data_IF_323101925146
#
_entry.id   IF_323101925146
#
_cell.length_a   1.000
_cell.length_b   1.000
_cell.length_c   1.000
_cell.angle_alpha   90.00
_cell.angle_beta   90.00
_cell.angle_gamma   90.00
#
_symmetry.space_group_name_H-M   'P 1'
#
loop_
_entity.id
_entity.type
_entity.pdbx_description
1 polymer ?
#
# COMPACT_ATOMS: atom_id res chain seq x y z
N UNK A 1 1.80 1.79 4.95
CA UNK A 1 2.06 0.59 4.25
C UNK A 1 3.56 0.47 4.06
N UNK A 2 4.32 -0.81 4.49
CA UNK A 2 5.24 -1.63 4.63
C UNK A 2 6.03 -1.89 3.70
N UNK A 3 5.72 -2.09 2.51
CA UNK A 3 6.58 -2.58 1.26
C UNK A 3 7.04 -2.01 0.63
N UNK A 4 7.79 -1.83 -0.09
CA UNK A 4 8.47 -1.81 -1.31
C UNK A 4 8.09 -2.02 -2.61
N UNK A 5 7.70 -3.27 -2.82
CA UNK A 5 7.21 -3.50 -4.29
C UNK A 5 6.07 -4.64 -3.60
N UNK A 6 5.04 -4.45 -4.75
CA UNK A 6 3.23 -5.22 -4.17
C UNK A 6 3.70 -6.83 -4.74
N UNK A 7 2.76 -7.48 -4.11
CA UNK A 7 2.75 -8.81 -4.83
C UNK A 7 2.67 -8.86 -6.00
N UNK A 8 2.96 -9.96 -6.70
CA UNK A 8 2.42 -10.44 -8.27
C UNK A 8 1.39 -11.31 -7.92
N UNK A 9 0.36 -10.54 -9.06
CA UNK A 9 -1.25 -12.12 -9.10
C UNK A 9 -1.59 -11.99 -10.13
N UNK A 10 -1.48 -13.24 -11.38
CA UNK A 10 -1.66 -13.37 -12.54
C UNK A 10 -3.02 -14.77 -12.06
N UNK A 11 -3.56 -14.12 -13.48
CA UNK A 11 -5.09 -14.73 -13.83
C UNK A 11 -4.68 -15.01 -15.53
N UNK A 12 -5.59 -15.85 -15.85
CA UNK A 12 -5.71 -16.52 -17.36
C UNK A 12 -7.35 -15.62 -17.37
N UNK A 13 -7.61 -15.48 -18.47
CA UNK A 13 -9.43 -15.98 -19.03
C UNK A 13 -9.19 -15.97 -20.36
N UNK A 14 -10.29 -15.22 -21.17
CA UNK A 14 -10.08 -15.50 -22.61
C UNK A 14 -9.61 -14.65 -23.63
N UNK A 15 -9.47 -13.42 -22.83
CA UNK A 15 -8.69 -12.59 -23.73
C UNK A 15 -7.30 -12.14 -23.12
N UNK A 16 -6.83 -13.28 -22.36
CA UNK A 16 -5.03 -13.58 -22.29
C UNK A 16 -5.13 -13.83 -20.97
N UNK A 17 -3.50 -13.43 -20.51
CA UNK A 17 -3.06 -13.74 -19.69
C UNK A 17 -2.67 -12.47 -18.66
N UNK A 18 -2.77 -12.16 -17.46
CA UNK A 18 -3.10 -10.98 -16.41
C UNK A 18 -2.35 -10.94 -15.91
N UNK A 19 -2.00 -9.88 -15.53
CA UNK A 19 -0.69 -9.73 -13.79
C UNK A 19 -1.36 -8.36 -13.28
N UNK A 20 -1.76 -8.20 -11.95
CA UNK A 20 -1.52 -7.29 -10.98
C UNK A 20 -0.62 -7.70 -10.00
N UNK A 21 -0.32 -5.93 -9.44
CA UNK A 21 0.98 -5.84 -8.73
C UNK A 21 2.52 -6.28 -9.58
N UNK A 22 3.46 -6.68 -8.69
CA UNK A 22 4.92 -7.01 -9.02
C UNK A 22 5.24 -5.26 -9.36
N UNK A 23 4.71 -4.37 -8.99
CA UNK A 23 5.44 -2.82 -9.10
C UNK A 23 6.23 -1.92 -7.98
N UNK A 24 6.56 -1.31 -8.23
CA UNK A 24 7.93 -0.54 -7.34
C UNK A 24 6.62 0.42 -7.04
N UNK A 25 6.52 0.58 -5.21
CA UNK A 25 6.22 1.82 -4.60
C UNK A 25 6.83 2.54 -4.63
N UNK A 26 6.33 3.79 -5.32
CA UNK A 26 7.11 5.29 -4.39
C UNK A 26 6.77 5.30 -3.12
N UNK A 27 8.24 5.83 -2.40
CA UNK A 27 7.89 6.37 -1.10
C UNK A 27 8.59 7.37 -0.92
N UNK A 28 8.41 8.08 -0.20
CA UNK A 28 9.03 8.90 0.03
C UNK A 28 9.74 8.85 1.94
N UNK A 29 10.43 9.62 2.36
CA UNK A 29 10.45 9.60 4.17
C UNK A 29 11.43 10.17 4.43
N UNK A 30 11.30 10.70 5.50
CA UNK A 30 12.25 11.96 6.72
C UNK A 30 13.57 11.32 6.78
N UNK A 31 14.36 11.99 6.71
CA UNK A 31 15.95 11.53 7.03
C UNK A 31 16.43 12.22 8.08
N UNK A 32 17.21 12.03 9.02
CA UNK A 32 18.60 12.69 9.78
C UNK A 32 19.77 12.63 9.49
N UNK A 33 20.45 13.30 9.12
CA UNK A 33 21.61 13.15 9.08
C UNK A 33 22.73 13.93 10.16
N UNK A 34 23.37 13.82 10.89
CA UNK A 34 23.94 13.77 11.87
C UNK A 34 25.71 13.22 12.28
N UNK A 35 26.37 14.31 12.97
CA UNK A 35 27.52 13.68 13.51
C UNK A 35 28.02 14.19 14.69
N UNK A 36 28.38 13.16 14.99
CA UNK A 36 29.28 13.31 16.84
C UNK A 36 30.87 13.22 16.69
N UNK A 37 31.31 13.87 17.60
CA UNK A 37 32.79 14.33 17.86
C UNK A 37 32.94 13.31 19.16
N UNK A 38 33.66 12.75 19.17
CA UNK A 38 33.91 11.49 20.44
C UNK A 38 35.55 11.86 20.61
N UNK A 39 36.29 12.80 20.27
CA UNK A 39 37.50 12.70 20.78
C UNK A 39 37.91 12.62 21.94
N UNK A 40 39.07 12.43 22.49
CA UNK A 40 39.54 11.58 24.50
C UNK A 40 37.59 10.21 24.74
N UNK A 41 37.43 9.88 23.77
CA UNK A 41 35.98 9.07 24.61
C UNK A 41 35.53 9.39 24.70
N UNK A 42 35.13 10.93 25.25
CA UNK A 42 33.89 11.42 25.04
C UNK A 42 32.59 11.75 24.03
N UNK A 43 31.56 12.21 23.98
CA UNK A 43 30.61 11.77 23.06
C UNK A 43 30.08 13.56 23.23
N UNK A 44 30.52 14.58 22.64
CA UNK A 44 30.48 15.93 22.32
C UNK A 44 28.57 15.61 21.88
N UNK A 45 27.87 16.81 21.79
CA UNK A 45 27.02 17.43 21.45
C UNK A 45 27.08 17.09 20.01
N UNK A 46 26.33 16.10 19.52
CA UNK A 46 25.57 15.82 17.68
C UNK A 46 25.41 17.28 17.20
N UNK A 47 25.85 16.84 16.05
CA UNK A 47 25.47 18.20 14.71
C UNK A 47 25.11 17.81 13.74
N UNK A 48 23.61 18.39 13.70
CA UNK A 48 22.59 17.61 12.70
C UNK A 48 23.12 18.14 10.73
N UNK A 49 23.88 17.41 10.64
CA UNK A 49 24.19 17.68 8.82
C UNK A 49 23.06 18.09 8.04
N UNK A 50 21.97 17.60 8.14
CA UNK A 50 20.79 17.38 7.47
C UNK A 50 19.66 16.65 8.05
N UNK A 51 18.44 17.44 8.17
CA UNK A 51 17.36 16.92 8.15
C UNK A 51 16.25 17.35 7.18
N UNK A 52 15.47 16.27 6.90
CA UNK A 52 14.39 16.88 5.87
C UNK A 52 13.72 15.49 5.11
N UNK A 53 12.26 15.88 4.61
CA UNK A 53 11.89 14.74 4.17
C UNK A 53 12.48 14.80 2.47
N UNK A 54 12.88 13.34 2.05
CA UNK A 54 13.06 12.78 0.63
C UNK A 54 11.52 12.55 -0.04
N UNK A 55 11.23 12.85 -1.16
CA UNK A 55 10.15 12.49 -1.98
C UNK A 55 9.94 11.45 -2.83
N UNK A 56 11.67 10.87 -2.57
CA UNK A 56 11.38 9.29 -3.58
C UNK A 56 12.71 8.67 -2.78
N UNK A 57 12.36 7.85 -2.07
CA UNK A 57 13.91 6.90 -1.65
C UNK A 57 13.57 5.53 -2.25
N UNK A 58 14.69 5.46 -2.62
CA UNK A 58 15.18 4.38 -3.75
C UNK A 58 14.90 2.47 -2.09
N UNK A 59 14.41 1.51 -2.96
CA UNK A 59 14.40 0.33 -2.25
C UNK A 59 15.43 -0.03 -1.41
N UNK A 60 16.70 -0.08 -2.15
CA UNK A 60 18.21 0.04 -1.80
C UNK A 60 18.90 1.39 -1.77
N UNK A 61 19.70 1.46 -0.75
CA UNK A 61 20.42 2.78 -0.98
C UNK A 61 22.10 2.44 -0.36
N UNK A 62 23.14 2.92 -1.11
CA UNK A 62 24.16 2.68 -0.85
C UNK A 62 24.66 3.50 -0.13
N UNK A 63 25.56 3.63 1.56
CA UNK A 63 25.91 4.78 1.70
C UNK A 63 27.18 5.16 1.78
N UNK A 64 27.69 6.34 1.74
CA UNK A 64 29.21 6.82 1.36
C UNK A 64 28.90 7.58 2.95
N UNK A 65 30.40 6.98 3.47
CA UNK A 65 30.94 7.91 4.59
C UNK A 65 31.44 9.25 4.62
N UNK A 66 31.16 9.99 5.38
CA UNK A 66 31.21 11.50 5.06
C UNK A 66 32.38 11.89 3.74
N UNK A 67 32.64 12.48 2.72
CA UNK A 67 33.88 12.80 1.71
C UNK A 67 33.94 14.62 2.19
N UNK A 68 34.99 14.90 2.73
CA UNK A 68 35.42 15.95 3.10
C UNK A 68 36.86 16.89 2.39
N UNK A 69 37.49 17.43 1.76
CA UNK A 69 39.11 17.80 1.93
C UNK A 69 39.51 18.14 2.95
N UNK A 70 38.64 18.44 3.74
CA UNK A 70 38.93 19.43 5.26
C UNK A 70 38.61 18.31 6.30
N UNK A 71 38.20 17.08 5.82
CA UNK A 71 37.85 16.55 7.28
C UNK A 71 39.08 15.75 8.37
N UNK A 72 39.48 16.51 9.09
CA UNK A 72 40.92 16.03 9.91
C UNK A 72 40.29 15.49 10.89
N UNK A 73 39.56 14.07 10.73
CA UNK A 73 39.49 13.32 12.13
C UNK A 73 39.37 11.80 11.12
N UNK A 74 39.26 10.82 12.08
CA UNK A 74 39.15 8.86 11.82
C UNK A 74 37.66 9.29 12.25
N UNK A 75 37.04 8.30 11.26
CA UNK A 75 35.97 7.79 11.82
C UNK A 75 35.64 6.65 12.47
N UNK A 76 35.33 6.84 13.45
CA UNK A 76 35.31 5.38 14.73
C UNK A 76 34.10 4.53 14.58
N UNK A 77 32.83 5.42 14.22
CA UNK A 77 32.16 4.30 13.73
C UNK A 77 30.95 4.74 12.75
N UNK A 78 29.93 4.17 12.76
CA UNK A 78 29.07 4.69 11.28
C UNK A 78 27.75 3.92 11.63
N UNK A 79 27.05 4.54 11.98
CA UNK A 79 25.44 4.06 12.57
C UNK A 79 24.46 3.92 11.24
N UNK A 80 23.33 3.01 11.19
CA UNK A 80 22.08 3.28 10.57
C UNK A 80 20.52 3.07 11.14
N UNK A 81 19.98 3.88 11.70
CA UNK A 81 19.00 3.32 12.37
C UNK A 81 17.55 3.55 11.73
N UNK A 82 16.56 2.45 11.61
CA UNK A 82 14.65 2.24 11.59
C UNK A 82 14.83 2.87 12.04
N UNK A 83 14.37 3.86 12.77
CA UNK A 83 13.67 4.41 13.84
C UNK A 83 11.88 4.18 14.06
N UNK A 84 11.31 3.80 12.83
CA UNK A 84 10.06 3.42 12.46
C UNK A 84 9.10 4.21 12.25
N UNK A 85 8.28 4.39 11.92
CA UNK A 85 7.31 5.38 11.26
C UNK A 85 6.81 6.52 11.93
N UNK A 86 7.79 6.62 12.78
CA UNK A 86 7.58 8.21 14.21
C UNK A 86 8.40 9.12 13.73
N UNK A 87 8.01 10.05 14.30
CA UNK A 87 8.91 11.43 13.54
C UNK A 87 9.01 12.94 14.11
N UNK A 88 9.40 13.04 15.26
CA UNK A 88 9.35 14.82 16.36
C UNK A 88 10.01 15.31 16.14
N UNK A 89 9.09 16.60 15.70
CA UNK A 89 9.59 18.11 15.68
C UNK A 89 8.92 19.04 16.53
N UNK A 90 9.99 19.72 16.79
CA UNK A 90 9.25 20.76 18.20
C UNK A 90 9.75 22.42 17.57
N UNK A 91 8.68 23.08 17.71
CA UNK A 91 9.23 24.43 16.81
C UNK A 91 9.16 25.87 18.40
N UNK A 92 10.02 25.98 18.92
CA UNK A 92 10.15 26.93 19.87
C UNK A 92 9.50 28.50 19.53
N UNK A 93 8.79 29.54 20.59
CA UNK A 93 8.43 30.65 20.43
C UNK A 93 9.09 31.51 20.11
N UNK A 94 8.74 32.24 18.48
CA UNK A 94 9.59 32.59 17.99
C UNK A 94 11.23 32.04 17.17
N UNK A 95 11.11 30.61 17.05
CA UNK A 95 12.18 29.62 16.46
C UNK A 95 11.60 29.56 15.14
N UNK A 96 12.70 28.82 14.16
CA UNK A 96 12.27 27.39 13.84
C UNK A 96 12.09 26.50 13.91
N UNK A 97 11.59 25.30 13.32
CA UNK A 97 11.25 24.29 13.19
C UNK A 97 12.69 22.83 13.89
N UNK A 98 12.96 22.45 15.00
CA UNK A 98 13.97 21.51 15.30
C UNK A 98 13.60 20.09 15.14
N UNK A 99 13.86 19.04 14.45
CA UNK A 99 13.58 17.45 14.73
C UNK A 99 14.73 17.10 15.60
N UNK A 100 13.98 16.63 16.65
CA UNK A 100 13.91 15.89 17.73
C UNK A 100 14.55 14.33 17.72
N UNK A 101 15.64 14.06 18.12
CA UNK A 101 16.51 12.47 18.49
C UNK A 101 15.50 11.74 19.26
N UNK A 102 15.30 10.58 18.25
CA UNK A 102 15.06 9.84 18.77
C UNK A 102 15.86 8.62 19.65
N UNK A 103 15.97 8.08 20.35
CA UNK A 103 16.77 6.91 21.32
C UNK A 103 17.02 7.08 22.90
N UNK A 104 18.08 6.97 23.22
CA UNK A 104 18.93 6.75 24.51
C UNK A 104 19.53 7.84 25.29
N UNK A 105 19.21 7.99 26.26
CA UNK A 105 20.65 9.24 26.59
C UNK A 105 22.03 8.57 26.77
N UNK A 106 22.83 7.68 26.17
CA UNK A 106 23.66 6.84 26.12
C UNK A 106 24.40 7.73 24.51
N UNK A 107 23.11 7.24 23.66
CA UNK A 107 23.21 8.10 21.94
C UNK A 107 22.87 9.62 21.79
N UNK A 108 23.24 10.37 22.89
CA UNK A 108 22.92 11.77 22.75
C UNK A 108 21.40 11.90 22.55
N UNK A 109 20.50 10.75 22.33
CA UNK A 109 18.99 11.44 22.07
C UNK A 109 17.97 12.67 22.84
N UNK A 110 17.22 13.40 22.25
CA UNK A 110 16.67 14.38 22.94
C UNK A 110 15.59 13.85 23.71
N UNK A 111 14.84 12.77 22.90
CA UNK A 111 13.68 12.21 23.52
C UNK A 111 13.33 10.69 22.98
N UNK A 112 12.50 10.03 23.83
CA UNK A 112 11.93 8.57 23.44
C UNK A 112 10.29 8.45 23.34
N UNK A 113 9.81 7.78 22.93
CA UNK A 113 8.41 6.95 22.78
C UNK A 113 8.80 5.88 22.93
N UNK A 114 7.54 5.70 24.41
CA UNK A 114 7.42 4.40 24.99
C UNK A 114 6.78 3.59 24.27
N UNK A 115 6.61 2.25 24.82
CA UNK A 115 5.71 1.78 24.19
C UNK A 115 3.74 1.80 24.34
N UNK A 116 3.94 2.34 25.33
CA UNK A 116 2.54 3.09 25.60
C UNK A 116 1.95 4.34 24.55
N UNK A 117 2.67 4.78 23.98
CA UNK A 117 2.98 5.69 23.25
C UNK A 117 3.29 7.62 23.55
N UNK A 118 4.07 7.16 24.79
CA UNK A 118 4.04 8.11 25.18
C UNK A 118 5.45 8.96 25.17
N UNK A 119 5.57 9.69 24.29
CA UNK A 119 6.35 10.92 24.27
C UNK A 119 7.26 11.52 25.68
N UNK A 120 8.53 10.89 25.54
CA UNK A 120 9.27 11.87 26.96
C UNK A 120 10.96 12.60 26.16
N UNK A 121 10.61 13.38 26.81
CA UNK A 121 12.12 14.48 27.02
C UNK A 121 13.21 14.37 27.72
N UNK A 122 13.94 14.00 27.33
CA UNK A 122 15.48 14.32 28.72
C UNK A 122 15.71 15.15 29.46
N UNK A 123 15.92 15.47 30.08
CA UNK A 123 15.91 17.02 31.01
C UNK A 123 16.59 17.69 30.44
N UNK A 124 17.91 17.51 29.64
CA UNK A 124 18.54 18.10 29.02
C UNK A 124 18.10 18.93 27.63
N UNK A 125 17.07 18.33 27.41
CA UNK A 125 16.11 18.91 25.97
C UNK A 125 14.66 19.46 26.29
N UNK A 126 14.61 19.07 27.56
CA UNK A 126 12.72 19.65 28.23
C UNK A 126 12.57 20.87 26.75
N UNK A 127 11.47 20.57 26.59
CA UNK A 127 10.52 21.77 25.38
C UNK A 127 10.73 22.61 26.37
N UNK A 128 10.22 24.21 26.22
CA UNK A 128 10.33 25.35 26.76
C UNK A 128 8.82 25.75 26.28
N UNK A 129 8.40 26.91 27.49
CA UNK A 129 7.04 27.05 27.65
C UNK A 129 6.80 27.52 26.27
N UNK A 130 5.43 27.43 25.89
CA UNK A 130 4.93 27.62 24.41
C UNK A 130 5.28 27.16 23.62
N UNK A 131 6.35 26.19 23.35
CA UNK A 131 7.18 25.26 22.08
C UNK A 131 6.19 24.07 21.83
N UNK A 132 5.87 24.19 20.60
CA UNK A 132 4.81 23.28 19.57
C UNK A 132 5.44 22.11 19.30
N UNK A 133 5.33 20.88 20.02
CA UNK A 133 5.92 19.87 19.37
C UNK A 133 4.82 18.84 18.45
N UNK A 134 5.03 18.88 17.40
CA UNK A 134 4.78 17.88 16.20
C UNK A 134 5.10 16.52 16.38
N UNK A 135 4.11 15.38 16.68
CA UNK A 135 4.91 14.16 16.11
C UNK A 135 3.76 13.32 15.11
N UNK A 136 4.40 12.69 13.80
CA UNK A 136 4.01 12.35 12.80
C UNK A 136 4.25 10.52 13.03
N UNK A 137 3.60 9.86 12.86
CA UNK A 137 3.30 8.35 13.09
C UNK A 137 2.36 8.00 11.96
N UNK A 138 2.70 6.44 11.91
CA UNK A 138 1.82 5.89 11.30
C UNK A 138 1.26 4.31 11.75
N UNK A 139 -0.22 4.56 11.79
CA UNK A 139 -0.62 3.02 12.14
C UNK A 139 -0.56 2.07 11.47
N UNK A 140 -0.83 0.77 11.92
CA UNK A 140 -0.75 -0.20 11.20
C UNK A 140 -2.13 -1.30 10.81
N UNK A 141 -3.04 -1.33 10.21
CA UNK A 141 -4.06 -2.04 10.51
C UNK A 141 -4.09 -3.61 9.51
N UNK A 142 -5.15 -4.38 9.96
CA UNK A 142 -5.25 -5.73 8.26
C UNK A 142 -5.49 -5.25 7.00
N UNK A 143 -4.89 -5.85 6.17
CA UNK A 143 -4.94 -5.09 4.47
C UNK A 143 -6.08 -5.67 4.60
N UNK A 144 -6.98 -5.29 3.68
CA UNK A 144 -8.29 -5.52 3.51
C UNK A 144 -8.39 -5.12 2.17
N UNK A 145 -9.69 -5.43 0.90
CA UNK A 145 -10.02 -4.79 -0.25
C UNK A 145 -11.51 -5.64 -0.26
N UNK A 146 -12.09 -5.06 -1.44
CA UNK A 146 -13.04 -5.47 -1.74
C UNK A 146 -13.90 -4.98 -2.93
N UNK A 147 -13.61 -5.94 -4.36
CA UNK A 147 -14.09 -5.97 -5.30
C UNK A 147 -14.98 -6.28 -6.04
N UNK A 148 -15.86 -5.66 -6.95
CA UNK A 148 -16.80 -6.30 -7.93
C UNK A 148 -16.88 -5.83 -9.18
N UNK A 149 -17.15 -7.21 -10.15
CA UNK A 149 -17.49 -6.30 -11.43
C UNK A 149 -18.53 -6.07 -12.05
N UNK A 150 -19.07 -5.07 -12.15
CA UNK A 150 -20.26 -4.41 -12.74
C UNK A 150 -20.53 -4.80 -14.06
N UNK A 151 -19.70 -5.01 -15.07
CA UNK A 151 -20.27 -5.91 -16.16
C UNK A 151 -21.12 -7.25 -16.34
N UNK A 152 -19.99 -8.02 -15.20
CA UNK A 152 -20.22 -9.77 -14.98
C UNK A 152 -21.98 -9.60 -14.02
N UNK A 153 -22.07 -9.18 -13.12
CA UNK A 153 -23.36 -8.27 -12.62
C UNK A 153 -24.64 -8.35 -13.39
N UNK A 154 -24.22 -7.12 -14.00
CA UNK A 154 -25.07 -6.79 -15.27
C UNK A 154 -25.43 -7.82 -16.31
N UNK A 155 -24.52 -8.82 -16.59
CA UNK A 155 -24.94 -9.65 -17.57
C UNK A 155 -25.73 -10.83 -17.07
N UNK A 156 -24.83 -11.21 -15.51
CA UNK A 156 -25.82 -12.77 -15.12
C UNK A 156 -27.25 -12.24 -13.72
N UNK A 157 -27.13 -10.90 -14.19
CA UNK A 157 -28.19 -10.33 -13.87
C UNK A 157 -30.20 -10.45 -14.51
N UNK A 158 -29.38 -11.23 -15.53
CA UNK A 158 -30.32 -11.36 -16.64
C UNK A 158 -31.79 -10.33 -17.24
N UNK A 159 -31.25 -9.24 -17.40
CA UNK A 159 -32.07 -7.69 -16.97
C UNK A 159 -32.60 -7.66 -15.79
N UNK A 160 -32.13 -7.93 -14.52
CA UNK A 160 -32.61 -7.60 -13.37
C UNK A 160 -33.39 -8.81 -12.87
N UNK A 161 -33.54 -9.62 -13.81
CA UNK A 161 -34.62 -11.10 -13.37
C UNK A 161 -34.05 -11.81 -12.09
N UNK A 162 -32.49 -11.48 -12.00
CA UNK A 162 -31.89 -12.72 -10.49
C UNK A 162 -30.83 -11.43 -10.19
N UNK A 163 -30.65 -11.54 -9.12
CA UNK A 163 -29.74 -11.03 -8.58
C UNK A 163 -28.25 -10.26 -9.24
N UNK A 164 -27.84 -11.42 -10.09
CA UNK A 164 -26.74 -11.28 -10.83
C UNK A 164 -25.63 -11.07 -9.94
N UNK A 165 -25.39 -11.42 -8.74
CA UNK A 165 -24.69 -11.27 -7.91
C UNK A 165 -24.22 -12.68 -7.46
N UNK A 166 -22.64 -13.14 -7.42
CA UNK A 166 -22.26 -14.00 -6.11
C UNK A 166 -21.24 -13.39 -5.53
N UNK A 167 -20.68 -13.75 -4.54
CA UNK A 167 -19.62 -13.02 -3.65
C UNK A 167 -18.47 -14.36 -2.90
N UNK A 168 -17.49 -13.81 -2.99
CA UNK A 168 -16.60 -15.02 -2.11
C UNK A 168 -15.98 -13.82 -1.00
N UNK A 169 -15.58 -13.91 0.28
CA UNK A 169 -15.06 -13.22 1.07
C UNK A 169 -14.12 -14.53 1.65
N UNK A 170 -12.68 -14.28 1.97
CA UNK A 170 -11.77 -15.02 2.45
C UNK A 170 -10.67 -14.58 2.60
N UNK A 171 -9.40 -15.41 2.99
CA UNK A 171 -7.69 -14.38 2.63
C UNK A 171 -7.10 -15.59 1.60
N UNK A 172 -6.16 -14.54 1.04
CA UNK A 172 -5.65 -14.82 -0.22
C UNK A 172 -4.06 -15.02 1.21
N UNK A 173 -3.35 -16.76 0.66
CA UNK A 173 -2.52 -17.23 1.73
C UNK A 173 -1.40 -17.46 0.71
N UNK A 174 -1.39 -17.29 -0.82
CA UNK A 174 0.00 -17.16 -1.67
C UNK A 174 -0.34 -16.78 -2.84
N UNK A 175 0.58 -16.00 -3.46
CA UNK A 175 1.31 -14.83 -2.57
C UNK A 175 0.82 -14.16 -1.33
N UNK A 176 1.21 -14.32 -0.08
CA UNK A 176 0.70 -13.49 0.97
C UNK A 176 0.23 -11.73 0.70
N UNK A 177 -0.75 -10.99 0.63
CA UNK A 177 -1.29 -10.26 0.54
C UNK A 177 -0.54 -9.27 1.72
N UNK A 178 -0.07 -7.71 1.47
CA UNK A 178 0.86 -7.36 2.63
C UNK A 178 0.12 -5.59 3.12
N UNK A 179 -0.34 -5.76 1.98
CA UNK A 179 -1.28 -4.01 1.80
C UNK A 179 -2.61 -4.14 1.34
N UNK A 180 -3.21 -3.38 1.40
CA UNK A 180 -4.95 -3.11 0.65
C UNK A 180 -4.58 -3.10 -0.55
N UNK A 181 -3.45 -3.09 -1.16
CA UNK A 181 -3.56 -2.80 -2.81
C UNK A 181 -2.93 -4.34 -3.19
N UNK A 182 -2.26 -5.37 -2.35
CA UNK A 182 -1.92 -6.62 -2.73
C UNK A 182 -3.58 -7.12 -2.25
N UNK A 183 -4.49 -6.80 -1.94
CA UNK A 183 -5.29 -7.18 -1.74
C UNK A 183 -6.38 -7.07 -2.53
N UNK A 184 -5.76 -5.50 -3.02
CA UNK A 184 -6.83 -5.45 -4.52
C UNK A 184 -6.37 -6.13 -5.99
N UNK A 185 -5.18 -6.33 -5.52
CA UNK A 185 -4.83 -6.68 -6.90
C UNK A 185 -4.62 -8.15 -7.05
N UNK A 186 -5.06 -9.15 -5.41
CA UNK A 186 -5.28 -10.48 -5.69
C UNK A 186 -7.08 -10.42 -5.45
N UNK A 187 -7.55 -9.56 -5.57
CA UNK A 187 -9.17 -9.69 -5.86
C UNK A 187 -9.34 -9.43 -7.20
N UNK A 188 -8.76 -8.52 -7.75
CA UNK A 188 -8.99 -8.47 -9.27
C UNK A 188 -8.50 -9.57 -9.78
N UNK A 189 -7.17 -10.08 -10.10
CA UNK A 189 -6.91 -11.36 -10.31
C UNK A 189 -8.21 -12.46 -10.30
N UNK A 190 -8.20 -12.63 -8.87
CA UNK A 190 -9.76 -13.43 -8.45
C UNK A 190 -11.10 -13.35 -9.28
N UNK A 191 -11.37 -12.47 -9.52
CA UNK A 191 -12.79 -12.00 -10.10
C UNK A 191 -12.12 -12.02 -11.26
N UNK A 192 -11.30 -12.21 -12.06
CA UNK A 192 -11.21 -12.41 -13.86
C UNK A 192 -11.04 -13.92 -13.95
N UNK A 193 -10.86 -14.65 -13.22
CA UNK A 193 -11.11 -16.39 -12.98
C UNK A 193 -12.91 -16.27 -12.50
N UNK A 194 -13.27 -15.80 -11.66
CA UNK A 194 -14.48 -15.78 -11.56
C UNK A 194 -15.24 -15.93 -12.62
N UNK A 195 -15.34 -14.86 -13.42
CA UNK A 195 -15.80 -13.83 -14.29
C UNK A 195 -15.56 -14.83 -15.52
N UNK A 196 -14.87 -15.73 -15.58
CA UNK A 196 -14.69 -16.80 -16.74
C UNK A 196 -14.89 -17.45 -17.01
N UNK A 197 -15.96 -18.38 -17.86
CA UNK A 197 -16.03 -19.78 -18.21
C UNK A 197 -14.97 -20.72 -17.97
N UNK A 198 -14.07 -19.61 -19.28
CA UNK A 198 -12.73 -20.84 -19.65
C UNK A 198 -11.91 -20.81 -18.41
N UNK A 199 -11.97 -20.66 -16.94
CA UNK A 199 -11.00 -20.44 -15.74
C UNK A 199 -11.57 -21.96 -15.59
N UNK A 200 -12.80 -22.39 -15.86
CA UNK A 200 -12.82 -23.70 -14.72
C UNK A 200 -12.36 -24.60 -15.64
N UNK A 201 -12.10 -24.88 -16.39
CA UNK A 201 -11.30 -25.89 -17.42
C UNK A 201 -10.18 -26.66 -16.48
N UNK A 202 -10.15 -28.20 -16.37
CA UNK A 202 -8.78 -28.63 -16.47
C UNK A 202 -9.06 -29.94 -17.07
N UNK A 203 -8.04 -30.63 -17.76
CA UNK A 203 -7.99 -32.26 -18.28
C UNK A 203 -6.62 -32.05 -18.60
N UNK A 204 -6.78 -33.67 -19.51
CA UNK A 204 -5.07 -33.79 -20.18
C UNK A 204 -5.94 -34.38 -21.48
N UNK A 205 -4.77 -34.13 -22.47
CA UNK A 205 -4.63 -34.25 -23.82
C UNK A 205 -4.02 -35.32 -23.97
N UNK A 206 -3.78 -36.06 -24.43
CA UNK A 206 -2.58 -37.58 -25.21
C UNK A 206 -2.68 -37.46 -27.03
N UNK A 207 -1.41 -37.49 -27.27
CA UNK A 207 -1.37 -37.61 -28.62
C UNK A 207 0.01 -38.04 -28.98
N UNK A 208 0.17 -38.28 -30.41
CA UNK A 208 1.35 -38.85 -31.00
C UNK A 208 2.19 -38.18 -32.23
N UNK A 209 3.58 -38.27 -31.81
CA UNK A 209 4.36 -37.12 -32.68
C UNK A 209 3.43 -36.08 -32.72
N UNK A 210 3.07 -35.09 -31.93
CA UNK A 210 3.01 -33.78 -32.09
C UNK A 210 3.72 -32.92 -32.88
N UNK A 211 3.36 -32.02 -34.11
CA UNK A 211 3.33 -31.53 -34.72
C UNK A 211 3.27 -29.95 -34.61
N UNK A 212 4.23 -29.68 -33.53
CA UNK A 212 4.42 -28.13 -33.15
C UNK A 212 5.53 -27.60 -33.06
N UNK A 213 5.48 -26.14 -33.75
CA UNK A 213 6.58 -25.12 -33.93
C UNK A 213 7.87 -25.20 -32.39
N UNK A 214 7.48 -26.16 -31.51
CA UNK A 214 8.43 -26.61 -30.51
C UNK A 214 8.07 -27.32 -29.45
N UNK A 215 8.62 -28.09 -28.30
CA UNK A 215 8.02 -28.63 -27.29
C UNK A 215 6.84 -27.83 -26.65
N UNK A 216 5.82 -28.16 -25.97
CA UNK A 216 5.08 -27.46 -24.67
C UNK A 216 5.87 -27.35 -23.54
N UNK A 217 5.72 -26.62 -22.74
CA UNK A 217 6.21 -27.02 -21.51
C UNK A 217 4.95 -26.08 -20.53
N UNK A 218 5.73 -26.96 -18.98
CA UNK A 218 4.65 -26.65 -17.88
C UNK A 218 4.58 -24.78 -17.90
N UNK A 219 3.80 -24.13 -17.72
CA UNK A 219 3.53 -22.65 -18.08
C UNK A 219 2.67 -22.16 -19.13
N UNK A 220 3.46 -22.89 -20.62
CA UNK A 220 2.61 -22.39 -21.27
C UNK A 220 1.23 -22.60 -21.37
N UNK A 221 0.72 -21.61 -22.82
CA UNK A 221 -0.73 -21.64 -22.73
C UNK A 221 -1.36 -22.56 -23.91
N UNK A 222 -1.79 -23.28 -24.24
CA UNK A 222 -2.56 -23.63 -25.24
C UNK A 222 -4.03 -23.16 -25.25
N UNK A 223 -3.93 -22.75 -26.56
CA UNK A 223 -5.59 -22.52 -27.23
C UNK A 223 -5.80 -24.08 -28.00
N UNK A 224 -6.75 -24.07 -27.32
CA UNK A 224 -7.57 -25.68 -27.48
C UNK A 224 -8.90 -25.25 -28.11
N UNK A 225 -9.22 -25.58 -29.39
CA UNK A 225 -10.72 -25.83 -29.91
C UNK A 225 -10.94 -27.18 -30.61
N UNK A 226 -12.09 -27.64 -29.63
CA UNK A 226 -12.70 -29.07 -29.54
C UNK A 226 -14.29 -28.44 -30.04
N UNK A 227 -14.46 -28.57 -31.97
CA UNK A 227 -15.58 -28.50 -32.59
C UNK A 227 -16.59 -29.61 -31.71
N UNK A 228 -16.06 -30.72 -31.71
CA UNK A 228 -17.61 -31.71 -31.10
C UNK A 228 -18.00 -31.56 -29.53
N UNK A 229 -17.55 -30.68 -28.94
CA UNK A 229 -17.41 -30.30 -27.22
C UNK A 229 -17.79 -28.94 -27.08
N UNK A 230 -18.00 -28.11 -28.59
CA UNK A 230 -18.15 -26.67 -28.70
C UNK A 230 -16.99 -25.81 -28.07
N UNK A 231 -15.81 -26.54 -27.58
CA UNK A 231 -14.57 -25.62 -26.38
C UNK A 231 -14.08 -24.58 -27.24
N UNK A 232 -13.37 -23.66 -27.20
CA UNK A 232 -12.56 -22.35 -27.74
C UNK A 232 -12.12 -21.91 -26.73
N UNK A 233 -11.08 -22.41 -25.77
CA UNK A 233 -10.35 -21.60 -24.54
C UNK A 233 -9.23 -21.96 -24.31
N UNK A 234 -8.80 -21.01 -23.81
CA UNK A 234 -6.49 -20.91 -23.23
C UNK A 234 -6.34 -21.54 -22.15
N UNK A 235 -5.79 -23.13 -21.95
CA UNK A 235 -5.35 -23.71 -21.22
C UNK A 235 -4.15 -23.54 -20.72
N UNK A 236 -3.88 -23.55 -19.61
CA UNK A 236 -2.20 -23.12 -19.14
C UNK A 236 -1.77 -24.82 -18.19
N UNK A 237 -0.85 -25.22 -19.48
CA UNK A 237 -0.22 -26.39 -19.34
C UNK A 237 0.49 -26.25 -17.32
N UNK A 238 -0.49 -27.97 -16.87
CA UNK A 238 0.74 -27.91 -15.71
C UNK A 238 1.68 -28.83 -15.71
N UNK A 239 1.86 -30.32 -16.46
CA UNK A 239 2.29 -31.12 -16.72
C UNK A 239 2.53 -31.56 -17.96
N UNK A 240 3.56 -32.28 -18.01
CA UNK A 240 3.92 -32.85 -19.72
C UNK A 240 4.69 -33.97 -19.50
N UNK A 241 4.57 -35.29 -19.69
CA UNK A 241 5.43 -36.14 -19.85
C UNK A 241 5.52 -37.07 -21.05
N UNK A 242 6.44 -36.91 -21.82
CA UNK A 242 6.86 -37.52 -23.25
C UNK A 242 7.46 -38.97 -22.75
N UNK A 243 6.97 -39.80 -23.48
CA UNK A 243 7.26 -40.96 -23.33
C UNK A 243 7.52 -41.55 -25.05
N UNK A 244 9.40 -41.97 -24.81
CA UNK A 244 9.52 -42.34 -26.45
C UNK A 244 9.66 -43.63 -26.41
N UNK A 245 9.01 -44.32 -27.47
CA UNK A 245 8.98 -45.60 -27.71
C UNK A 245 10.19 -45.52 -28.16
N UNK A 246 11.06 -46.87 -28.47
CA UNK A 246 11.66 -47.87 -28.66
C UNK A 246 11.03 -48.81 -30.76
N UNK A 247 10.76 -47.53 -31.43
CA UNK A 247 10.35 -48.13 -32.39
C UNK A 247 11.25 -47.23 -33.84
N UNK A 248 10.82 -47.90 -34.94
CA UNK A 248 11.43 -46.93 -36.60
C UNK A 248 10.71 -46.86 -37.33
N UNK A 249 9.33 -45.69 -37.82
CA UNK A 249 10.63 -43.93 -36.99
C UNK A 249 9.89 -44.23 -35.22
N UNK A 250 11.18 -43.61 -34.44
CA UNK A 250 10.78 -43.12 -33.50
C UNK A 250 9.49 -42.71 -32.95
N UNK A 251 8.40 -43.50 -32.17
CA UNK A 251 7.43 -42.76 -31.82
C UNK A 251 7.03 -41.64 -30.09
N UNK A 252 6.66 -40.50 -30.27
CA UNK A 252 6.82 -39.79 -29.14
C UNK A 252 5.39 -39.64 -28.50
N UNK A 253 5.10 -40.32 -27.28
CA UNK A 253 3.67 -39.77 -26.91
C UNK A 253 4.07 -39.15 -26.15
N UNK A 254 3.03 -37.68 -26.35
CA UNK A 254 2.73 -36.70 -25.20
C UNK A 254 1.56 -37.08 -24.48
N UNK A 255 1.88 -36.61 -22.88
CA UNK A 255 0.83 -36.21 -22.15
C UNK A 255 0.93 -35.12 -21.78
N UNK A 256 -0.53 -34.25 -22.18
CA UNK A 256 -0.48 -32.85 -21.52
C UNK A 256 -1.72 -32.87 -20.47
N UNK A 257 -1.16 -32.41 -19.12
CA UNK A 257 -2.31 -32.19 -18.19
C UNK A 257 -2.33 -30.19 -18.17
N UNK A 258 -3.39 -29.95 -18.20
CA UNK A 258 -3.83 -28.64 -18.16
C UNK A 258 -5.09 -28.49 -17.28
N UNK A 259 -4.63 -26.90 -16.80
CA UNK A 259 -5.84 -26.28 -15.60
C UNK A 259 -5.72 -25.12 -15.90
N UNK A 260 -6.89 -24.42 -15.32
CA UNK A 260 -6.71 -22.88 -15.37
C UNK A 260 -7.02 -22.80 -13.77
N UNK A 261 -7.22 -21.79 -12.82
CA UNK A 261 -7.06 -21.58 -11.69
C UNK A 261 -8.04 -21.60 -11.23
N UNK A 262 -9.53 -21.21 -11.70
CA UNK A 262 -10.09 -21.86 -11.18
C UNK A 262 -10.56 -23.18 -10.68
N UNK A 263 -10.44 -24.09 -11.71
CA UNK A 263 -10.58 -25.62 -11.58
C UNK A 263 -9.58 -26.42 -10.81
N UNK A 264 -8.15 -25.74 -10.69
CA UNK A 264 -7.03 -26.09 -9.84
C UNK A 264 -5.98 -25.29 -9.64
N UNK A 265 -6.20 -24.06 -8.41
CA UNK A 265 -5.16 -22.89 -8.01
C UNK A 265 -3.85 -23.35 -8.39
N UNK A 266 -3.37 -22.55 -9.22
CA UNK A 266 -1.84 -22.23 -9.61
C UNK A 266 -1.43 -20.97 -8.50
N UNK A 267 -1.62 -20.00 -9.15
CA UNK A 267 -0.88 -19.34 -8.26
C UNK A 267 -1.12 -18.10 -7.21
N UNK A 268 -2.60 -18.27 -6.98
CA UNK A 268 -3.83 -18.21 -6.17
C UNK A 268 -3.82 -18.60 -5.57
N UNK A 269 -3.70 -19.22 -4.04
CA UNK A 269 -3.93 -20.06 -2.90
C UNK A 269 -5.00 -19.25 -1.83
N UNK A 270 -6.27 -19.67 -2.00
CA UNK A 270 -7.25 -18.51 -0.48
C UNK A 270 -7.43 -19.59 0.30
N UNK A 271 -8.35 -19.31 2.07
CA UNK A 271 -8.48 -19.66 2.98
C UNK A 271 -10.14 -18.92 2.80
N UNK A 272 -10.97 -19.79 3.32
CA UNK A 272 -12.21 -19.28 3.74
C UNK A 272 -12.37 -18.53 5.07
N UNK A 273 -11.37 -18.72 5.55
CA UNK A 273 -11.06 -17.90 7.01
C UNK A 273 -10.67 -16.38 7.32
N UNK A 274 -11.72 -15.61 7.56
CA UNK A 274 -11.38 -13.89 7.50
C UNK A 274 -10.73 -13.80 8.90
N UNK A 275 -9.62 -12.61 9.38
CA UNK A 275 -9.68 -12.86 11.08
C UNK A 275 -10.23 -11.71 11.52
N UNK A 276 -10.81 -12.05 12.98
CA UNK A 276 -11.99 -11.05 13.35
C UNK A 276 -11.90 -9.74 13.78
N UNK A 277 -10.71 -9.35 13.25
CA UNK A 277 -10.05 -8.05 13.89
C UNK A 277 -10.08 -7.10 12.36
N UNK A 278 -10.75 -7.56 11.54
CA UNK A 278 -10.44 -6.86 10.17
C UNK A 278 -11.74 -5.92 9.93
N UNK A 279 -11.99 -5.12 9.46
CA UNK A 279 -13.02 -3.99 9.32
C UNK A 279 -12.99 -4.19 7.83
N UNK A 280 -14.12 -4.66 7.04
CA UNK A 280 -14.51 -5.49 5.82
C UNK A 280 -15.05 -3.95 5.15
N UNK A 281 -15.42 -3.55 4.27
CA UNK A 281 -15.18 -2.17 3.14
C UNK A 281 -16.92 -2.51 3.01
N UNK A 282 -17.32 -1.51 3.56
CA UNK A 282 -19.12 -1.97 3.31
C UNK A 282 -19.33 -1.98 1.49
N UNK A 283 -19.20 -1.13 1.19
CA UNK A 283 -19.32 -1.65 -0.41
C UNK A 283 -17.81 -1.80 -1.05
N UNK A 284 -18.12 -2.59 -2.52
CA UNK A 284 -17.00 -3.03 -3.10
C UNK A 284 -16.24 -1.28 -3.62
N UNK A 285 -14.94 -1.68 -4.30
CA UNK A 285 -14.31 -0.06 -4.70
C UNK A 285 -15.13 -0.57 -6.14
N UNK A 286 -15.85 0.51 -6.96
CA UNK A 286 -15.91 0.19 -8.46
C UNK A 286 -15.13 1.36 -9.17
N UNK A 287 -13.99 2.00 -8.57
CA UNK A 287 -13.10 2.40 -9.01
C UNK A 287 -11.27 2.61 -8.58
N UNK A 288 -10.38 2.40 -9.31
CA UNK A 288 -9.35 2.48 -7.89
C UNK A 288 -9.30 3.74 -6.78
N UNK A 289 -9.00 3.37 -5.74
CA UNK A 289 -9.11 4.60 -4.93
C UNK A 289 -7.58 5.97 -4.79
N UNK A 290 -8.19 6.94 -4.63
CA UNK A 290 -7.26 8.15 -5.09
C UNK A 290 -6.20 7.76 -3.77
N UNK A 291 -4.93 8.49 -4.25
CA UNK A 291 -3.82 8.49 -3.73
C UNK A 291 -3.46 8.98 -2.23
N UNK A 292 -3.45 8.63 -0.93
CA UNK A 292 -2.99 8.54 0.12
C UNK A 292 -2.57 10.00 0.50
N UNK A 293 -2.99 10.72 1.57
CA UNK A 293 -2.77 11.92 1.98
C UNK A 293 -1.08 11.89 2.07
N UNK A 294 -0.19 11.08 2.33
CA UNK A 294 1.40 10.59 3.28
C UNK A 294 2.07 11.47 3.46
N UNK A 295 2.23 12.77 2.46
CA UNK A 295 2.98 13.75 2.92
C UNK A 295 2.34 14.99 2.94
N UNK A 296 0.67 15.18 3.73
CA UNK A 296 0.05 15.80 4.76
C UNK A 296 1.19 16.17 5.68
N UNK A 297 1.15 17.76 5.80
CA UNK A 297 1.51 18.75 6.87
C UNK A 297 0.26 19.28 7.30
N UNK A 298 0.77 19.45 8.84
CA UNK A 298 -0.14 20.56 9.71
C UNK A 298 1.55 21.56 9.44
N UNK A 299 0.78 23.00 9.13
CA UNK A 299 1.89 23.83 8.94
C UNK A 299 1.96 25.21 9.87
N UNK A 300 1.15 24.95 10.63
CA UNK A 300 0.66 26.08 11.91
C UNK A 300 -0.55 25.70 12.36
N UNK A 301 -0.28 25.80 13.98
CA UNK A 301 -1.87 26.28 14.66
C UNK A 301 -1.71 27.22 15.48
N UNK A 302 -2.43 27.99 15.63
CA UNK A 302 -2.72 29.24 16.35
C UNK A 302 -3.98 28.64 17.05
N UNK A 303 -4.85 29.94 17.90
CA UNK A 303 -5.40 29.81 19.07
C UNK A 303 -7.04 29.74 17.89
N UNK A 304 -7.21 29.95 16.83
CA UNK A 304 -7.87 30.04 16.04
C UNK A 304 -8.32 29.21 14.61
N UNK A 305 -6.76 28.37 14.57
CA UNK A 305 -7.15 27.96 12.91
C UNK A 305 -5.72 26.86 13.25
N UNK A 306 -5.90 25.89 11.94
CA UNK A 306 -5.18 24.59 12.33
C UNK A 306 -4.52 25.22 10.43
N UNK A 307 -3.32 25.57 10.72
CA UNK A 307 -3.19 25.74 8.74
C UNK A 307 -2.78 23.82 8.35
N UNK A 308 -2.94 23.71 7.02
CA UNK A 308 -2.75 22.29 6.36
C UNK A 308 -2.24 22.46 5.13
N UNK A 309 -0.84 21.94 4.70
CA UNK A 309 -0.72 21.59 3.31
C UNK A 309 -1.01 20.18 3.11
N UNK A 310 -1.92 19.73 2.17
CA UNK A 310 -2.02 18.67 1.52
C UNK A 310 -0.73 17.61 0.80
N UNK A 311 -0.01 19.24 0.73
CA UNK A 311 1.40 18.43 -0.22
C UNK A 311 0.89 17.27 -1.36
N UNK A 312 -0.30 17.90 -2.20
CA UNK A 312 -1.04 16.93 -3.16
C UNK A 312 -1.94 17.90 -4.25
N UNK A 313 -1.38 17.44 -5.52
CA UNK A 313 -2.89 17.98 -6.07
C UNK A 313 -3.97 17.63 -5.87
N UNK A 314 -5.34 18.75 -6.13
CA UNK A 314 -6.43 18.41 -5.76
C UNK A 314 -6.90 17.57 -7.00
N UNK A 315 -7.89 16.52 -6.86
CA UNK A 315 -8.06 15.44 -8.06
C UNK A 315 -9.41 16.53 -9.06
N UNK A 316 -8.90 16.28 -10.31
CA UNK A 316 -10.30 16.79 -11.08
C UNK A 316 -11.54 16.94 -10.31
N UNK A 317 -12.15 18.50 -10.09
CA UNK A 317 -13.58 18.31 -9.49
C UNK A 317 -13.92 18.01 -8.26
N UNK A 318 -12.94 17.80 -7.78
CA UNK A 318 -12.70 17.02 -6.25
C UNK A 318 -11.85 18.29 -5.32
N UNK A 319 -11.09 17.39 -4.25
CA UNK A 319 -10.13 18.30 -3.23
C UNK A 319 -10.41 17.34 -2.31
N UNK A 320 -9.97 18.38 -1.12
CA UNK A 320 -9.87 17.61 0.40
C UNK A 320 -10.82 17.41 0.79
N UNK A 321 -11.79 16.68 1.62
CA UNK A 321 -12.66 16.67 2.42
C UNK A 321 -12.33 16.51 4.19
N UNK A 322 -12.35 17.39 4.90
CA UNK A 322 -12.43 17.26 6.15
C UNK A 322 -13.29 16.57 6.93
N UNK A 323 -13.63 15.72 7.75
CA UNK A 323 -14.83 15.57 8.82
C UNK A 323 -14.06 15.10 10.17
N UNK A 324 -14.84 15.08 10.72
CA UNK A 324 -14.84 15.13 12.91
C UNK A 324 -14.47 12.91 13.14
N UNK A 325 -15.15 12.42 11.98
CA UNK A 325 -15.36 11.05 12.39
C UNK A 325 -14.57 10.29 11.02
N UNK A 326 -13.49 9.47 11.00
CA UNK A 326 -13.43 8.74 9.96
C UNK A 326 -14.16 8.16 8.73
N UNK A 327 -15.14 7.41 9.92
CA UNK A 327 -15.79 6.43 8.99
C UNK A 327 -17.08 7.13 8.31
N UNK A 328 -17.26 8.43 8.54
CA UNK A 328 -18.46 9.56 7.85
C UNK A 328 -18.62 9.88 6.40
N UNK A 329 -17.54 9.62 5.52
CA UNK A 329 -17.03 10.26 4.14
C UNK A 329 -18.25 10.17 3.48
N UNK A 330 -18.22 10.93 2.29
CA UNK A 330 -19.37 10.56 1.83
C UNK A 330 -20.12 12.17 1.05
N UNK A 331 -21.03 11.79 0.13
CA UNK A 331 -21.46 12.73 -0.67
C UNK A 331 -22.30 13.91 0.82
N UNK A 332 -22.88 13.37 1.37
CA UNK A 332 -23.70 14.68 1.97
C UNK A 332 -23.16 15.33 3.09
N UNK A 333 -23.55 16.99 3.39
CA UNK A 333 -23.57 17.42 4.44
C UNK A 333 -23.92 17.37 6.11
N UNK A 334 -23.70 16.16 6.71
CA UNK A 334 -23.81 15.91 7.69
C UNK A 334 -22.92 17.03 8.43
N UNK A 335 -23.47 16.63 9.90
CA UNK A 335 -22.69 17.63 11.52
C UNK A 335 -21.05 17.28 11.16
N UNK A 336 -20.60 15.95 10.93
CA UNK A 336 -19.22 15.74 11.15
C UNK A 336 -18.38 16.31 9.76
N UNK A 337 -18.98 17.08 8.75
CA UNK A 337 -18.68 17.82 8.04
C UNK A 337 -17.93 19.04 8.34
N UNK A 338 -16.29 19.40 8.60
CA UNK A 338 -16.05 20.34 8.50
C UNK A 338 -15.96 21.13 7.53
N UNK A 339 -15.16 20.97 6.51
CA UNK A 339 -14.61 21.63 5.11
C UNK A 339 -14.76 20.38 4.18
N UNK A 340 -14.72 21.40 2.84
CA UNK A 340 -14.05 20.83 1.45
C UNK A 340 -13.11 21.96 1.54
N UNK A 341 -12.17 21.75 0.65
CA UNK A 341 -11.09 22.38 -0.36
C UNK A 341 -10.87 21.98 -1.35
N UNK A 342 -11.04 22.61 -2.45
CA UNK A 342 -10.50 22.50 -3.82
C UNK A 342 -8.62 22.69 -3.90
N UNK A 343 -8.19 23.05 -3.12
CA UNK A 343 -7.18 23.66 -3.08
C UNK A 343 -6.35 23.02 -1.96
N UNK A 344 -4.94 22.67 -2.15
CA UNK A 344 -4.12 21.99 -1.32
C UNK A 344 -3.13 22.71 0.29
N UNK A 345 -3.24 24.00 0.24
CA UNK A 345 -3.60 24.76 1.32
C UNK A 345 -4.77 25.34 2.02
N UNK A 346 -5.21 25.16 3.13
CA UNK A 346 -6.58 24.84 3.12
C UNK A 346 -6.22 25.23 5.21
N UNK A 347 -7.19 25.77 6.09
CA UNK A 347 -7.72 26.08 7.56
C UNK A 347 -8.96 25.54 7.69
N UNK A 348 -8.32 24.63 8.75
CA UNK A 348 -9.46 24.13 9.68
C UNK A 348 -9.87 25.07 10.70
N UNK A 349 -11.17 25.76 10.79
CA UNK A 349 -11.20 26.73 12.43
C UNK A 349 -11.26 25.72 13.81
N UNK A 350 -10.66 26.25 14.56
CA UNK A 350 -10.47 25.41 15.71
C UNK A 350 -11.65 26.14 16.95
N UNK A 351 -12.56 25.05 17.56
CA UNK A 351 -13.56 25.19 18.09
C UNK A 351 -13.58 24.46 19.72
N UNK A 352 -12.01 23.82 19.69
CA UNK A 352 -12.15 23.55 21.04
C UNK A 352 -10.28 23.26 21.38
N UNK A 353 -9.65 22.79 22.69
CA UNK A 353 -8.54 22.88 22.50
C UNK A 353 -7.61 22.10 22.33
N UNK A 354 -8.55 20.33 22.50
CA UNK A 354 -8.30 19.38 21.79
C UNK A 354 -9.46 18.86 21.00
N UNK A 355 -8.92 18.29 19.54
CA UNK A 355 -9.41 18.34 18.70
C UNK A 355 -9.06 17.22 17.90
N UNK A 356 -9.85 16.31 16.95
CA UNK A 356 -9.41 15.46 16.19
C UNK A 356 -10.33 15.77 14.54
N UNK A 357 -9.39 15.54 13.88
CA UNK A 357 -9.71 15.47 12.10
C UNK A 357 -9.68 14.33 11.20
N UNK A 358 -10.17 14.40 10.33
CA UNK A 358 -10.00 12.82 9.47
C UNK A 358 -9.46 13.35 8.02
N UNK A 359 -8.89 13.55 7.20
CA UNK A 359 -8.51 14.73 5.61
C UNK A 359 -8.55 13.30 4.77
N UNK A 360 -9.41 13.21 4.14
CA UNK A 360 -9.22 12.43 2.37
C UNK A 360 -9.21 13.10 1.39
N UNK A 361 -8.88 12.78 0.24
CA UNK A 361 -8.41 12.98 -1.09
C UNK A 361 -10.36 12.69 -1.44
N UNK A 362 -10.74 13.40 -2.59
CA UNK A 362 -12.09 12.67 -3.10
C UNK A 362 -11.96 13.66 -4.61
N UNK A 363 -12.59 13.10 -5.34
CA UNK A 363 -12.96 13.58 -7.08
C UNK A 363 -14.62 13.85 -6.82
N UNK A 364 -14.61 14.20 -8.39
CA UNK A 364 -15.78 14.74 -9.05
C UNK A 364 -16.82 13.57 -9.16
N UNK A 365 -16.55 12.33 -9.17
CA UNK A 365 -17.57 11.11 -9.51
C UNK A 365 -18.58 11.24 -8.55
N UNK A 366 -19.70 10.72 -9.28
CA UNK A 366 -20.62 9.99 -8.55
C UNK A 366 -21.46 8.70 -8.00
N UNK A 367 -20.83 7.90 -6.87
CA UNK A 367 -20.78 8.63 -5.81
C UNK A 367 -19.41 9.04 -5.93
N UNK A 368 -18.74 10.06 -5.08
CA UNK A 368 -17.34 10.38 -5.11
C UNK A 368 -15.90 9.21 -4.36
N UNK A 369 -15.36 9.23 -5.09
CA UNK A 369 -14.06 7.90 -4.83
C UNK A 369 -13.47 8.88 -4.20
N UNK A 370 -12.41 8.51 -2.84
CA UNK A 370 -11.86 8.58 -1.75
C UNK A 370 -10.23 8.23 -1.90
N UNK A 371 -9.54 8.85 -1.36
CA UNK A 371 -8.21 8.01 -0.94
C UNK A 371 -8.60 7.03 0.13
N UNK A 372 -7.74 5.80 0.18
CA UNK A 372 -8.19 4.85 1.10
C UNK A 372 -8.15 4.99 1.92
N UNK A 373 -6.91 5.69 2.64
CA UNK A 373 -7.05 6.17 4.29
C UNK A 373 -7.33 7.40 4.32
N UNK A 374 -7.73 7.73 5.67
CA UNK A 374 -7.71 9.29 6.04
C UNK A 374 -6.06 9.32 6.39
N UNK A 375 -5.32 10.86 6.30
CA UNK A 375 -4.70 11.42 7.42
C UNK A 375 -5.61 12.10 8.26
N UNK A 376 -5.07 11.51 9.57
CA UNK A 376 -5.67 12.02 11.24
C UNK A 376 -4.83 13.31 11.77
N UNK A 377 -5.52 14.30 11.89
CA UNK A 377 -4.67 15.55 12.88
C UNK A 377 -5.66 15.27 14.01
N UNK A 378 -4.72 15.47 14.98
CA UNK A 378 -4.78 15.77 16.27
C UNK A 378 -4.22 16.97 17.17
N UNK A 379 -4.79 17.80 17.62
CA UNK A 379 -4.59 18.95 18.39
C UNK A 379 -4.86 19.19 19.52
N UNK A 380 -3.88 19.06 20.57
CA UNK A 380 -4.34 19.66 22.12
C UNK A 380 -3.41 20.90 22.12
N UNK A 381 -3.80 21.99 22.08
CA UNK A 381 -2.96 23.47 22.01
C UNK A 381 -3.88 24.12 22.97
N UNK A 382 -3.73 25.23 24.11
CA UNK A 382 -5.01 26.66 24.03
C UNK A 382 -5.79 27.50 23.04
N UNK A 383 -6.73 27.40 23.25
CA UNK A 383 -7.28 28.23 23.16
C UNK A 383 -7.04 29.74 23.07
#
# INVERSE_FOLDING_TARGET
>A
ESQRVLQSYNSIDDSGTHTYGGVYLTSGGSLLFEVQDTTNGVASAPVVLYSGWVASLPAAMTFALINSADLQCSIASAQLSQHGPEWVVSTPPAGGPIVRRLGTTAQGADCRIERTGRLRFYSMSTPQAGELIAVSYRTSHRAVARLANAQSIAQESANGQLPGTASWIGTVTSPPPRSSADCENAASALLDLATSRAAAWKGKYTAWNIEEQGDAWPGDVLAVYSTSTGLSANLVVRKIQIELLCSCPGLAKYTIEFANDWADALAIKTSKIVPADVWLPQEPDAAPPLANLSAMSVTAVTGSAIQVSANATPPANGGFEVRRRDWAFGAGVNSDLVLRSPVSNFTIPREAAAERYYIRMYDGSTPPNYSRFSSAVFVNVPL
#
